data_IF_672523857479
#
_entry.id   IF_672523857479
#
_cell.length_a   1.000
_cell.length_b   1.000
_cell.length_c   1.000
_cell.angle_alpha   90.00
_cell.angle_beta   90.00
_cell.angle_gamma   90.00
#
_symmetry.space_group_name_H-M   'P 1'
#
loop_
_entity.id
_entity.type
_entity.pdbx_description
1 polymer ?
#
# COMPACT_ATOMS: atom_id res chain seq x y z
N UNK A 1 -2.70 -12.14 -25.11
CA UNK A 1 -2.54 -12.49 -24.32
C UNK A 1 -3.11 -12.64 -23.21
N UNK A 2 -3.49 -14.43 -22.54
CA UNK A 2 -4.61 -14.39 -21.61
C UNK A 2 -3.76 -14.03 -20.00
N UNK A 3 -4.28 -13.04 -19.21
CA UNK A 3 -3.79 -12.30 -18.51
C UNK A 3 -3.76 -13.73 -17.39
N UNK A 4 -4.59 -14.86 -17.26
CA UNK A 4 -5.37 -15.22 -15.71
C UNK A 4 -3.83 -16.01 -15.32
N UNK A 5 -2.58 -16.00 -15.70
CA UNK A 5 -1.40 -16.73 -14.88
C UNK A 5 -1.92 -15.95 -13.27
N UNK A 6 -2.08 -14.44 -14.01
CA UNK A 6 -1.48 -13.75 -12.22
C UNK A 6 -3.02 -14.17 -11.13
N UNK A 7 -3.67 -14.72 -11.66
CA UNK A 7 -4.92 -15.02 -10.81
C UNK A 7 -4.60 -16.41 -9.70
N UNK A 8 -3.87 -17.10 -10.13
CA UNK A 8 -4.40 -18.19 -9.08
C UNK A 8 -2.97 -18.10 -8.42
N UNK A 9 -2.91 -18.04 -6.70
CA UNK A 9 -1.71 -17.96 -5.80
C UNK A 9 -1.09 -18.73 -5.79
N UNK A 10 -1.23 -20.29 -6.47
CA UNK A 10 -0.59 -21.54 -6.64
C UNK A 10 1.33 -20.91 -6.93
N UNK A 11 0.90 -19.72 -8.18
CA UNK A 11 1.99 -19.72 -8.72
C UNK A 11 3.69 -18.83 -8.02
N UNK A 12 2.10 -18.26 -6.69
CA UNK A 12 3.34 -17.02 -6.00
C UNK A 12 3.72 -17.41 -4.62
N UNK A 13 4.28 -16.93 -4.15
CA UNK A 13 4.94 -17.22 -3.05
C UNK A 13 4.88 -15.64 -2.14
N UNK A 14 4.35 -15.73 -0.64
CA UNK A 14 4.37 -14.48 -0.03
C UNK A 14 5.68 -13.80 0.44
N UNK A 15 6.05 -13.02 0.43
CA UNK A 15 7.25 -12.42 0.93
C UNK A 15 6.45 -10.76 1.62
N UNK A 16 7.38 -10.60 2.18
CA UNK A 16 7.25 -9.20 3.51
C UNK A 16 8.41 -8.83 3.18
N UNK A 17 8.78 -7.42 2.37
CA UNK A 17 9.80 -6.94 2.32
C UNK A 17 10.58 -6.31 3.67
N UNK A 18 11.39 -6.42 4.08
CA UNK A 18 12.61 -5.81 5.12
C UNK A 18 13.18 -4.93 5.09
N UNK A 19 13.12 -3.56 5.90
CA UNK A 19 13.67 -2.25 5.80
C UNK A 19 14.81 -1.93 5.03
N UNK A 20 14.61 -1.60 4.03
CA UNK A 20 16.37 -0.78 3.15
C UNK A 20 16.52 -1.84 2.53
N UNK A 21 15.63 -3.34 1.94
CA UNK A 21 15.83 -4.68 0.88
C UNK A 21 15.33 -3.39 -0.26
N UNK A 22 15.75 -3.68 -1.33
CA UNK A 22 15.58 -3.13 -2.94
C UNK A 22 15.16 -4.65 -3.59
N UNK A 23 14.24 -4.39 -4.74
CA UNK A 23 14.14 -5.22 -5.76
C UNK A 23 15.03 -6.00 -6.32
N UNK A 24 15.93 -5.69 -6.15
CA UNK A 24 17.58 -6.69 -6.85
C UNK A 24 18.22 -7.69 -5.28
N UNK A 25 17.78 -6.73 -4.41
CA UNK A 25 18.49 -7.61 -2.99
C UNK A 25 17.49 -8.90 -2.72
N UNK A 26 15.98 -8.53 -2.99
CA UNK A 26 14.81 -9.65 -2.72
C UNK A 26 14.97 -10.82 -4.15
N UNK A 27 15.65 -10.42 -5.22
CA UNK A 27 15.79 -10.92 -5.91
C UNK A 27 17.43 -11.90 -6.03
N UNK A 28 18.16 -11.63 -5.10
CA UNK A 28 19.06 -12.25 -5.17
C UNK A 28 18.95 -13.72 -4.23
N UNK A 29 17.88 -13.40 -2.85
CA UNK A 29 18.00 -13.91 -1.88
C UNK A 29 17.22 -14.76 -2.69
N UNK A 30 15.87 -14.57 -2.97
CA UNK A 30 14.53 -15.66 -3.60
C UNK A 30 15.10 -16.31 -5.08
N UNK A 31 15.42 -15.97 -5.93
CA UNK A 31 16.16 -16.56 -6.87
C UNK A 31 17.76 -16.94 -7.08
N UNK A 32 18.69 -16.25 -6.62
CA UNK A 32 19.91 -16.18 -6.70
C UNK A 32 20.82 -15.53 -7.82
N UNK A 33 19.63 -14.69 -8.32
CA UNK A 33 20.16 -13.79 -9.24
C UNK A 33 19.50 -12.16 -9.16
N UNK A 34 20.33 -11.00 -8.79
CA UNK A 34 20.14 -9.92 -9.22
C UNK A 34 19.65 -8.96 -10.17
N UNK A 35 19.95 -9.61 -11.43
CA UNK A 35 19.30 -9.71 -12.61
C UNK A 35 17.92 -9.78 -12.76
N UNK A 36 17.00 -10.60 -12.42
CA UNK A 36 16.16 -10.96 -12.12
C UNK A 36 14.92 -9.94 -11.09
N UNK A 37 15.57 -9.00 -10.50
CA UNK A 37 14.82 -8.16 -9.92
C UNK A 37 13.57 -7.48 -10.91
N UNK A 38 13.60 -7.80 -12.35
CA UNK A 38 12.22 -7.27 -12.99
C UNK A 38 11.29 -8.45 -12.91
N UNK A 39 11.29 -9.50 -12.91
CA UNK A 39 10.01 -10.17 -12.44
C UNK A 39 9.49 -10.01 -11.08
N UNK A 40 10.43 -9.73 -9.87
CA UNK A 40 9.87 -9.37 -8.75
C UNK A 40 8.81 -7.96 -8.85
N UNK A 41 9.50 -7.11 -9.90
CA UNK A 41 8.86 -5.91 -10.03
C UNK A 41 7.16 -6.19 -11.08
N UNK A 42 7.56 -7.00 -12.00
CA UNK A 42 6.43 -7.62 -12.84
C UNK A 42 5.61 -8.49 -11.90
N UNK A 43 5.62 -9.00 -11.00
CA UNK A 43 5.02 -10.02 -10.84
C UNK A 43 3.84 -8.83 -9.60
N UNK A 44 4.40 -7.63 -9.13
CA UNK A 44 3.68 -6.85 -8.65
C UNK A 44 3.22 -5.49 -9.47
N UNK A 45 2.90 -5.66 -10.99
CA UNK A 45 2.64 -5.05 -11.71
C UNK A 45 2.99 -3.16 -11.32
N UNK A 46 4.52 -3.34 -10.58
CA UNK A 46 4.89 -1.89 -10.63
C UNK A 46 6.04 -1.49 -11.31
N UNK A 47 5.86 -0.88 -11.85
CA UNK A 47 6.65 -0.01 -12.79
C UNK A 47 7.85 0.68 -12.44
N UNK A 48 8.19 2.09 -11.33
CA UNK A 48 8.84 2.58 -11.00
C UNK A 48 10.01 1.99 -9.54
N UNK A 49 10.58 1.57 -9.70
CA UNK A 49 11.15 0.99 -8.24
C UNK A 49 11.56 1.80 -7.13
N UNK A 50 11.46 3.31 -7.77
CA UNK A 50 12.01 4.08 -6.72
C UNK A 50 10.49 4.59 -5.72
N UNK A 51 9.66 4.09 -6.32
CA UNK A 51 7.97 5.47 -6.33
C UNK A 51 6.79 4.21 -5.40
N UNK A 52 7.26 2.94 -6.46
CA UNK A 52 6.39 2.32 -5.91
C UNK A 52 6.91 1.13 -4.99
N UNK A 53 8.00 1.16 -4.66
CA UNK A 53 8.91 0.20 -3.94
C UNK A 53 8.42 0.68 -2.43
N UNK A 54 8.04 -0.29 -1.38
CA UNK A 54 8.25 0.83 -0.05
C UNK A 54 10.07 0.84 0.29
N UNK A 55 9.45 2.16 0.78
CA UNK A 55 10.52 3.25 0.99
C UNK A 55 10.94 2.71 2.41
N UNK A 56 12.17 3.07 3.05
CA UNK A 56 13.02 2.82 4.64
C UNK A 56 11.94 3.92 5.36
N UNK A 57 12.01 3.23 6.52
CA UNK A 57 11.54 4.41 7.74
C UNK A 57 12.64 5.53 7.69
N UNK A 58 13.40 5.60 7.19
CA UNK A 58 14.00 6.89 7.59
C UNK A 58 13.76 8.20 6.23
N UNK A 59 13.61 7.22 4.97
CA UNK A 59 13.15 8.00 4.05
C UNK A 59 11.37 8.51 4.23
N UNK A 60 10.99 7.43 4.81
CA UNK A 60 9.29 7.82 4.74
C UNK A 60 9.12 9.27 6.14
N UNK A 61 9.82 9.23 6.83
CA UNK A 61 10.06 9.94 7.93
C UNK A 61 10.67 11.59 6.96
N UNK A 62 11.38 11.44 6.06
CA UNK A 62 11.91 12.41 5.88
C UNK A 62 10.82 12.87 4.44
N UNK A 63 9.92 12.01 4.02
CA UNK A 63 8.91 12.18 2.77
C UNK A 63 8.14 13.08 3.85
N UNK A 64 7.17 12.67 4.70
CA UNK A 64 6.23 12.85 5.59
C UNK A 64 6.72 14.20 6.01
N UNK A 65 7.75 14.82 5.98
CA UNK A 65 8.81 15.88 6.75
C UNK A 65 8.25 16.67 5.74
N UNK A 66 8.44 16.38 4.43
CA UNK A 66 8.55 17.15 3.50
C UNK A 66 6.82 17.84 2.71
N UNK A 67 6.01 16.61 3.00
CA UNK A 67 5.19 16.75 2.29
C UNK A 67 4.07 16.98 3.25
N UNK A 68 3.75 17.31 4.91
CA UNK A 68 3.26 17.38 5.95
C UNK A 68 3.51 18.35 6.65
N UNK A 69 5.30 18.62 6.97
CA UNK A 69 5.87 19.69 7.80
C UNK A 69 5.67 19.29 9.03
N UNK A 70 4.92 20.88 10.14
CA UNK A 70 5.01 20.64 11.29
C UNK A 70 3.53 19.92 11.56
N UNK A 71 2.23 19.35 10.54
CA UNK A 71 1.44 18.74 10.04
C UNK A 71 1.38 17.28 10.33
N UNK A 72 2.56 16.53 10.67
CA UNK A 72 3.16 15.63 10.24
C UNK A 72 2.12 14.62 11.50
N UNK A 73 2.06 15.25 13.16
CA UNK A 73 1.33 14.61 13.90
C UNK A 73 -0.05 15.14 13.94
N UNK A 74 -0.62 15.67 12.76
CA UNK A 74 -2.14 15.92 13.35
C UNK A 74 -2.87 15.12 12.39
N UNK A 75 -4.33 15.04 12.53
CA UNK A 75 -4.81 14.16 12.11
C UNK A 75 -5.06 14.00 11.00
N UNK A 76 -4.98 13.03 9.86
CA UNK A 76 -5.29 12.73 8.50
C UNK A 76 -6.68 12.15 8.64
N UNK A 77 -7.10 11.49 9.49
CA UNK A 77 -8.37 11.08 9.35
C UNK A 77 -8.87 10.19 10.36
N UNK A 78 -10.15 9.89 10.86
CA UNK A 78 -10.29 9.02 12.37
C UNK A 78 -10.86 7.90 11.74
N UNK A 79 -11.20 7.00 12.98
CA UNK A 79 -11.42 5.64 12.48
C UNK A 79 -11.75 4.69 13.75
N UNK A 80 -13.13 4.10 13.21
CA UNK A 80 -13.84 3.30 14.38
C UNK A 80 -13.01 2.12 14.79
N UNK A 81 -13.64 1.49 16.06
CA UNK A 81 -13.34 0.13 16.55
C UNK A 81 -13.25 -0.86 15.03
N UNK A 82 -13.72 -0.39 13.88
CA UNK A 82 -13.42 -1.80 12.99
C UNK A 82 -12.73 -1.29 11.57
N UNK A 83 -11.99 -0.29 12.26
CA UNK A 83 -10.77 0.06 10.74
C UNK A 83 -11.54 1.14 9.57
N UNK A 84 -13.05 1.45 10.27
CA UNK A 84 -13.70 2.41 9.41
C UNK A 84 -13.41 3.97 9.28
N UNK A 85 -12.73 4.48 7.53
CA UNK A 85 -12.99 6.15 8.34
C UNK A 85 -14.74 6.61 8.75
N UNK A 86 -14.38 7.81 9.55
CA UNK A 86 -15.95 8.25 10.46
C UNK A 86 -15.18 9.81 10.68
N UNK A 87 -16.53 10.41 11.28
CA UNK A 87 -16.01 11.95 11.53
C UNK A 87 -14.94 12.01 13.30
N UNK A 88 -14.29 13.06 13.28
CA UNK A 88 -13.97 13.37 14.59
C UNK A 88 -15.11 13.13 15.93
N UNK A 89 -14.84 12.62 16.51
CA UNK A 89 -15.33 12.35 17.92
C UNK A 89 -15.98 13.69 18.25
N UNK A 90 -17.33 13.74 18.69
CA UNK A 90 -17.81 14.75 19.23
C UNK A 90 -18.20 15.55 17.89
N UNK A 91 -18.13 15.72 16.69
CA UNK A 91 -18.51 16.22 15.39
C UNK A 91 -19.83 16.53 15.55
N UNK A 92 -20.90 17.03 15.52
CA UNK A 92 -22.16 17.51 15.08
C UNK A 92 -22.21 17.85 13.62
N UNK A 93 -22.83 16.44 13.35
CA UNK A 93 -23.27 15.87 11.85
C UNK A 93 -24.86 15.97 11.46
N UNK A 94 -25.11 17.01 10.82
CA UNK A 94 -26.66 17.10 10.81
C UNK A 94 -26.97 16.70 9.63
N UNK A 95 -27.73 15.68 10.13
CA UNK A 95 -28.35 14.77 9.19
C UNK A 95 -29.85 15.86 8.51
N UNK A 96 -29.72 16.43 7.42
CA UNK A 96 -30.32 17.48 7.55
C UNK A 96 -30.64 16.99 5.81
N UNK A 97 -31.88 16.26 5.49
CA UNK A 97 -32.68 16.31 4.39
C UNK A 97 -33.63 17.47 3.94
N UNK A 98 -32.98 18.47 3.60
CA UNK A 98 -33.92 19.69 3.05
C UNK A 98 -34.08 20.94 3.82
N UNK A 99 -33.37 21.93 3.08
CA UNK A 99 -33.88 23.14 3.06
C UNK A 99 -34.85 24.34 4.36
N UNK A 100 -34.95 23.65 5.52
CA UNK A 100 -35.47 24.18 6.29
C UNK A 100 -34.60 24.52 7.69
N UNK A 101 -34.19 25.70 7.78
CA UNK A 101 -33.69 25.91 8.80
C UNK A 101 -33.85 25.73 10.27
N UNK A 102 -34.84 25.00 10.97
CA UNK A 102 -35.31 24.52 11.91
C UNK A 102 -35.36 22.87 12.04
N UNK A 103 -34.70 22.18 10.84
CA UNK A 103 -34.93 21.00 11.35
C UNK A 103 -33.70 20.07 11.37
N UNK A 104 -33.49 20.50 12.93
CA UNK A 104 -32.54 19.90 13.60
C UNK A 104 -32.96 19.00 14.36
N UNK A 105 -33.16 17.76 13.73
CA UNK A 105 -32.72 16.31 13.93
C UNK A 105 -31.10 16.42 13.74
N UNK A 106 -30.25 17.16 14.36
CA UNK A 106 -28.92 17.01 14.87
C UNK A 106 -28.48 15.62 15.11
N UNK A 107 -28.90 14.67 14.39
CA UNK A 107 -28.06 13.07 15.03
C UNK A 107 -26.24 13.46 15.35
N UNK A 108 -26.42 13.61 16.65
CA UNK A 108 -24.55 13.36 16.78
C UNK A 108 -24.21 12.35 16.84
N UNK A 109 -23.56 12.12 15.92
CA UNK A 109 -22.71 10.39 15.07
C UNK A 109 -21.73 10.42 16.32
N UNK A 110 -22.09 9.88 17.46
CA UNK A 110 -21.38 9.96 18.57
C UNK A 110 -20.02 8.87 18.35
N UNK A 111 -19.66 8.73 17.40
CA UNK A 111 -18.15 7.83 17.46
C UNK A 111 -17.40 8.43 18.71
N UNK A 112 -18.29 7.96 20.27
CA UNK A 112 -17.16 8.43 21.05
C UNK A 112 -16.10 7.45 22.01
N UNK A 113 -15.40 6.85 20.60
CA UNK A 113 -14.20 5.70 20.55
C UNK A 113 -13.55 6.19 19.08
N UNK A 114 -13.79 7.11 18.53
CA UNK A 114 -12.72 7.12 17.55
C UNK A 114 -11.71 6.92 17.25
N UNK A 115 -10.49 6.95 16.79
CA UNK A 115 -9.15 6.78 17.05
C UNK A 115 -8.29 7.66 16.28
N UNK A 116 -7.98 8.61 16.31
CA UNK A 116 -6.81 9.98 15.51
C UNK A 116 -5.85 8.52 15.09
N UNK A 117 -6.02 8.96 13.34
CA UNK A 117 -4.75 8.41 12.85
C UNK A 117 -3.88 9.73 12.10
N UNK A 118 -2.68 9.95 12.61
CA UNK A 118 -1.72 10.87 12.57
C UNK A 118 -1.52 10.71 10.87
N UNK A 119 -0.72 12.05 10.35
CA UNK A 119 -0.48 11.95 8.50
C UNK A 119 1.12 11.28 8.84
N UNK A 120 1.95 10.97 9.79
CA UNK A 120 2.89 9.51 9.66
C UNK A 120 2.35 8.24 9.60
N UNK A 121 1.37 8.51 10.54
CA UNK A 121 0.77 6.80 10.79
C UNK A 121 -0.04 6.27 9.16
N UNK A 122 -0.62 7.05 8.94
CA UNK A 122 -1.23 6.63 7.38
C UNK A 122 -0.20 6.87 6.33
N UNK A 123 0.77 7.27 6.51
CA UNK A 123 1.94 6.76 5.27
C UNK A 123 2.55 5.88 5.63
N UNK A 124 2.94 5.46 7.17
CA UNK A 124 3.39 4.02 7.45
C UNK A 124 2.50 3.05 7.15
N UNK A 125 1.10 2.90 7.42
CA UNK A 125 0.49 1.65 6.52
C UNK A 125 0.23 1.56 5.25
N UNK A 126 0.44 3.17 4.69
CA UNK A 126 0.48 3.05 2.97
C UNK A 126 2.04 2.11 2.72
N UNK A 127 3.08 2.38 3.15
CA UNK A 127 4.08 2.06 3.43
C UNK A 127 4.11 0.25 3.53
N UNK A 128 3.41 0.27 4.80
CA UNK A 128 3.57 -1.01 4.98
C UNK A 128 2.66 -2.21 4.54
N UNK A 129 1.18 -1.79 3.57
CA UNK A 129 0.79 -2.49 2.36
C UNK A 129 1.54 -2.51 1.40
N UNK A 130 2.52 -2.23 1.02
CA UNK A 130 3.69 -1.99 -0.30
C UNK A 130 5.08 -3.33 0.20
N UNK A 131 5.13 -3.33 1.38
CA UNK A 131 5.76 -4.49 1.71
C UNK A 131 5.59 -6.00 1.68
N UNK A 132 3.93 -6.21 1.96
CA UNK A 132 3.46 -7.27 1.23
C UNK A 132 3.30 -7.43 -0.45
N UNK A 133 4.36 -8.56 -0.98
CA UNK A 133 4.67 -8.94 -1.83
C UNK A 133 4.11 -10.33 -2.14
N UNK A 134 3.59 -10.68 -3.93
CA UNK A 134 3.58 -11.70 -4.10
C UNK A 134 4.63 -11.95 -4.73
N UNK A 135 5.71 -12.86 -5.02
CA UNK A 135 7.43 -13.11 -5.75
C UNK A 135 6.59 -14.50 -6.41
N UNK A 136 6.59 -14.46 -7.79
CA UNK A 136 6.71 -15.84 -9.15
C UNK A 136 7.74 -16.96 -7.89
N UNK A 137 7.03 -17.99 -7.87
CA UNK A 137 8.12 -19.31 -6.78
C UNK A 137 8.53 -19.51 -8.10
N UNK A 138 10.62 -20.05 -7.73
CA UNK A 138 11.26 -20.08 -8.26
C UNK A 138 11.43 -20.83 -9.22
N UNK A 139 10.61 -21.97 -9.17
CA UNK A 139 10.47 -23.31 -10.08
C UNK A 139 9.69 -22.76 -11.24
N UNK A 140 9.15 -21.51 -10.74
CA UNK A 140 8.20 -20.75 -12.57
C UNK A 140 9.15 -20.07 -13.22
N UNK A 141 10.43 -19.27 -12.21
CA UNK A 141 11.11 -18.40 -13.44
C UNK A 141 11.80 -18.46 -14.49
N UNK A 142 11.95 -20.43 -14.23
CA UNK A 142 13.07 -20.32 -15.90
C UNK A 142 11.84 -20.48 -17.24
N UNK A 143 10.44 -20.33 -17.06
CA UNK A 143 9.66 -20.72 -18.09
C UNK A 143 9.40 -19.17 -18.11
N UNK A 144 9.06 -18.33 -17.17
CA UNK A 144 8.68 -16.75 -17.13
C UNK A 144 10.04 -16.11 -18.51
N UNK A 145 11.36 -16.34 -17.76
CA UNK A 145 12.41 -16.00 -18.64
C UNK A 145 12.40 -16.46 -19.99
N UNK A 146 12.42 -17.84 -20.53
CA UNK A 146 11.66 -18.33 -21.73
C UNK A 146 10.98 -17.91 -22.53
N UNK A 147 9.81 -17.33 -22.00
CA UNK A 147 8.34 -16.66 -23.05
C UNK A 147 8.76 -15.81 -23.12
N UNK A 148 9.50 -14.85 -21.84
CA UNK A 148 10.09 -13.01 -22.36
C UNK A 148 11.20 -12.95 -23.48
N UNK A 149 11.88 -13.77 -23.86
CA UNK A 149 13.27 -13.63 -24.55
C UNK A 149 12.34 -14.31 -25.96
N UNK A 150 11.56 -14.77 -25.94
CA UNK A 150 10.28 -15.39 -27.08
C UNK A 150 9.78 -13.87 -27.37
N UNK A 151 9.68 -13.66 -26.87
CA UNK A 151 8.65 -12.50 -27.01
C UNK A 151 9.67 -11.06 -27.29
N UNK A 152 10.57 -10.72 -27.31
CA UNK A 152 11.54 -9.95 -27.46
C UNK A 152 12.14 -10.34 -28.93
N UNK A 153 12.55 -11.47 -29.06
CA UNK A 153 12.84 -11.77 -30.79
C UNK A 153 11.88 -11.73 -31.92
N UNK A 154 10.71 -11.72 -31.59
CA UNK A 154 9.46 -11.09 -32.66
C UNK A 154 9.75 -9.24 -32.66
#
# INVERSE_FOLDING_TARGET
>A
MKTEFIKNRVFYSDYMVMDGETPESVAHDFYGDTGLHWIVMYAQQMTNPYYDWPMTYYNLVKYSDKKYGDDKLEAHHWEDSNGNEVNEPGSIVGNGTGNDPNDLEATVDVYGSATKITNIEYEERENEKRRSINLIRPDYVNAVKKEFEKLLKK
#
